data_IF_471278682226
#
_entry.id   IF_471278682226
#
_cell.length_a   1.000
_cell.length_b   1.000
_cell.length_c   1.000
_cell.angle_alpha   90.00
_cell.angle_beta   90.00
_cell.angle_gamma   90.00
#
_symmetry.space_group_name_H-M   'P 1'
#
loop_
_entity.id
_entity.type
_entity.pdbx_description
1 polymer ?
#
# COMPACT_ATOMS: atom_id res chain seq x y z
N UNK A 1 23.39 37.43 -59.53
CA UNK A 1 22.48 38.10 -60.04
C UNK A 1 21.23 37.06 -59.66
N UNK A 2 19.85 36.67 -59.37
CA UNK A 2 18.55 36.25 -58.98
C UNK A 2 18.69 35.12 -57.51
N UNK A 3 18.30 35.80 -56.19
CA UNK A 3 18.07 34.69 -55.35
C UNK A 3 16.76 34.69 -55.33
N UNK A 4 16.68 33.50 -54.42
CA UNK A 4 15.37 32.59 -53.51
C UNK A 4 15.33 32.49 -52.17
N UNK A 5 14.69 33.06 -51.45
CA UNK A 5 15.06 33.09 -49.75
C UNK A 5 13.62 32.64 -49.62
N UNK A 6 14.32 31.17 -49.10
CA UNK A 6 13.13 30.74 -47.65
C UNK A 6 12.84 30.63 -47.27
N UNK A 7 11.61 30.69 -46.43
CA UNK A 7 11.47 31.52 -45.18
C UNK A 7 11.31 30.43 -44.20
N UNK A 8 11.94 30.88 -42.48
CA UNK A 8 11.93 29.99 -41.58
C UNK A 8 10.43 30.18 -41.32
N UNK A 9 10.43 28.83 -40.59
CA UNK A 9 9.25 29.01 -39.84
C UNK A 9 9.53 28.70 -38.39
N UNK A 10 9.98 29.53 -37.55
CA UNK A 10 9.55 28.98 -36.27
C UNK A 10 8.52 29.22 -35.09
N UNK A 11 8.50 27.35 -35.22
CA UNK A 11 7.65 26.80 -34.02
C UNK A 11 8.18 27.18 -33.15
N UNK A 12 8.58 28.21 -32.01
CA UNK A 12 8.80 28.47 -30.92
C UNK A 12 7.78 28.33 -29.62
N UNK A 13 7.53 27.80 -28.23
CA UNK A 13 6.81 27.78 -27.66
C UNK A 13 6.26 26.23 -26.74
N UNK A 14 7.74 25.08 -26.58
CA UNK A 14 6.83 24.45 -26.01
C UNK A 14 7.22 24.75 -24.23
N UNK A 15 6.23 25.05 -24.12
CA UNK A 15 5.82 25.47 -22.48
C UNK A 15 6.20 24.44 -21.40
N UNK A 16 7.06 24.78 -20.70
CA UNK A 16 7.48 23.71 -19.62
C UNK A 16 6.64 23.36 -18.69
N UNK A 17 6.67 21.68 -18.43
CA UNK A 17 5.31 21.62 -17.54
C UNK A 17 5.34 22.10 -15.61
N UNK A 18 6.07 23.08 -15.52
CA UNK A 18 6.53 23.23 -14.38
C UNK A 18 6.24 24.79 -13.79
N UNK A 19 4.45 25.08 -14.46
CA UNK A 19 4.61 26.84 -13.76
C UNK A 19 2.74 26.31 -13.66
N UNK A 20 2.67 25.48 -13.50
CA UNK A 20 1.04 24.86 -13.17
C UNK A 20 1.06 24.76 -11.12
N UNK A 21 2.13 25.24 -10.39
CA UNK A 21 1.97 25.35 -8.78
C UNK A 21 2.00 27.16 -8.26
N UNK A 22 1.40 28.25 -9.03
CA UNK A 22 1.49 29.61 -8.72
C UNK A 22 0.22 29.92 -8.69
N UNK A 23 -0.86 29.80 -8.32
CA UNK A 23 -2.14 29.58 -8.35
C UNK A 23 -3.11 29.59 -7.47
N UNK A 24 -2.47 29.00 -6.31
CA UNK A 24 -3.83 28.79 -5.28
C UNK A 24 -2.92 30.10 -3.83
N UNK A 25 -3.54 30.97 -4.06
CA UNK A 25 -3.56 32.12 -3.11
C UNK A 25 -3.50 31.56 -1.96
N UNK A 26 -2.63 31.74 -1.00
CA UNK A 26 -2.98 32.35 0.55
C UNK A 26 -3.91 32.22 1.23
N UNK A 27 -5.01 31.25 1.29
CA UNK A 27 -5.93 31.43 2.35
C UNK A 27 -5.09 30.73 3.71
N UNK A 28 -4.54 31.92 4.81
CA UNK A 28 -4.15 31.42 6.01
C UNK A 28 -4.73 31.83 6.73
N UNK A 29 -5.29 31.09 7.87
CA UNK A 29 -6.51 31.78 8.47
C UNK A 29 -7.15 30.82 9.44
N UNK A 30 -6.97 29.58 9.41
CA UNK A 30 -8.18 28.62 9.97
C UNK A 30 -7.20 26.56 10.40
N UNK A 31 -6.34 27.02 10.35
CA UNK A 31 -5.43 25.80 10.30
C UNK A 31 -4.41 25.68 11.97
N UNK A 32 -5.75 25.46 13.23
CA UNK A 32 -5.04 24.96 14.63
C UNK A 32 -6.06 24.90 15.38
N UNK A 33 -7.42 24.97 14.85
CA UNK A 33 -8.77 24.31 15.98
C UNK A 33 -9.18 23.08 15.48
N UNK A 34 -8.36 21.84 14.91
CA UNK A 34 -8.82 20.77 15.45
C UNK A 34 -9.70 20.70 17.01
N UNK A 35 -10.98 21.01 16.58
CA UNK A 35 -11.67 20.69 17.73
C UNK A 35 -11.82 19.41 18.33
N UNK A 36 -11.24 18.60 19.45
CA UNK A 36 -11.22 17.47 20.12
C UNK A 36 -12.51 16.83 20.09
N UNK A 37 -13.59 17.15 19.09
CA UNK A 37 -14.70 16.36 18.78
C UNK A 37 -14.00 14.98 19.11
N UNK A 38 -15.26 14.49 19.69
CA UNK A 38 -15.11 13.03 19.47
C UNK A 38 -15.45 12.53 18.37
N UNK A 39 -14.47 11.77 17.59
CA UNK A 39 -14.49 11.14 16.41
C UNK A 39 -15.04 9.89 16.57
N UNK A 40 -16.40 9.90 16.14
CA UNK A 40 -17.51 8.92 16.50
C UNK A 40 -17.31 7.77 15.20
N UNK A 41 -16.96 6.88 15.25
CA UNK A 41 -17.27 5.93 13.78
C UNK A 41 -18.81 5.21 14.01
N UNK A 42 -20.04 4.94 13.27
CA UNK A 42 -20.71 4.35 13.10
C UNK A 42 -20.95 3.19 13.14
N UNK A 43 -19.51 2.26 13.15
CA UNK A 43 -18.96 1.28 13.27
C UNK A 43 -18.06 1.05 13.57
N UNK A 44 -18.19 -0.84 14.04
CA UNK A 44 -17.02 -1.45 15.07
C UNK A 44 -15.67 -1.12 14.74
N UNK A 45 -15.03 -0.51 15.58
CA UNK A 45 -13.42 -0.34 15.03
C UNK A 45 -12.73 -0.74 15.99
N UNK A 46 -11.67 -1.34 15.94
CA UNK A 46 -10.27 -1.72 17.23
C UNK A 46 -9.78 -0.65 17.25
N UNK A 47 -9.40 0.03 18.64
CA UNK A 47 -8.73 1.18 18.95
C UNK A 47 -7.03 1.07 18.39
N UNK A 48 -6.84 -0.03 17.70
CA UNK A 48 -5.25 -0.27 17.26
C UNK A 48 -5.17 -0.24 15.74
N UNK A 49 -6.83 -0.21 15.23
CA UNK A 49 -6.64 0.00 13.78
C UNK A 49 -7.25 1.69 13.26
N UNK A 50 -7.05 2.60 13.83
CA UNK A 50 -7.32 4.10 13.70
C UNK A 50 -5.67 4.96 13.50
N UNK A 51 -4.65 4.11 12.18
CA UNK A 51 -3.54 5.13 12.02
C UNK A 51 -3.94 5.64 11.00
N UNK A 52 -3.86 7.32 10.51
CA UNK A 52 -4.04 8.03 9.84
C UNK A 52 -2.83 7.46 8.55
N UNK A 53 -2.43 7.10 7.74
CA UNK A 53 -1.67 7.18 6.42
C UNK A 53 -1.51 8.36 6.14
N UNK A 54 0.16 8.70 6.28
CA UNK A 54 0.81 9.81 6.33
C UNK A 54 1.39 9.97 5.13
N UNK A 55 1.49 11.66 4.89
CA UNK A 55 1.72 12.36 3.99
C UNK A 55 2.58 11.67 2.87
N UNK A 56 3.95 11.38 3.15
CA UNK A 56 4.96 10.66 2.82
C UNK A 56 4.67 9.15 2.10
N UNK A 57 3.52 8.35 2.93
CA UNK A 57 3.21 7.04 2.01
C UNK A 57 2.14 7.69 0.29
N UNK A 58 1.75 8.51 0.80
CA UNK A 58 0.54 8.94 -0.15
C UNK A 58 1.73 9.86 -1.58
N UNK A 59 2.32 10.66 -0.96
CA UNK A 59 3.52 11.03 -2.18
C UNK A 59 4.13 10.17 -2.80
N UNK A 60 4.97 8.91 -2.17
CA UNK A 60 5.08 7.84 -2.89
C UNK A 60 4.18 7.10 -4.43
N UNK A 61 2.99 6.68 -3.53
CA UNK A 61 1.47 6.25 -3.96
C UNK A 61 1.21 7.31 -5.58
N UNK A 62 1.20 8.49 -5.32
CA UNK A 62 0.54 9.37 -5.93
C UNK A 62 1.26 9.62 -7.38
N UNK A 63 2.91 9.17 -7.43
CA UNK A 63 3.55 8.48 -8.75
C UNK A 63 2.84 7.80 -9.37
N UNK A 64 1.99 7.01 -8.94
CA UNK A 64 1.81 5.71 -9.50
C UNK A 64 -0.16 6.06 -10.28
N UNK A 65 -0.26 7.28 -9.15
CA UNK A 65 -1.83 7.53 -9.51
C UNK A 65 -1.07 8.59 -10.59
N UNK A 66 -0.63 9.82 -10.67
CA UNK A 66 -0.14 9.96 -11.77
C UNK A 66 -0.28 9.27 -12.85
N UNK A 67 0.62 8.49 -13.24
CA UNK A 67 0.70 7.56 -14.52
C UNK A 67 -0.35 6.99 -14.46
N UNK A 68 -1.23 6.69 -14.07
CA UNK A 68 -2.90 5.95 -14.05
C UNK A 68 -3.80 7.24 -15.00
N UNK A 69 -3.41 7.87 -14.16
CA UNK A 69 -4.47 9.40 -14.36
C UNK A 69 -4.03 9.79 -15.92
N UNK A 70 -2.88 9.79 -16.13
CA UNK A 70 -2.21 10.05 -17.80
C UNK A 70 -3.05 9.03 -18.95
N UNK A 71 -2.80 7.65 -18.42
CA UNK A 71 -3.52 6.58 -18.97
C UNK A 71 -4.69 7.09 -19.23
N UNK A 72 -5.66 6.98 -18.28
CA UNK A 72 -7.36 6.93 -18.17
C UNK A 72 -8.31 8.14 -18.42
N UNK A 73 -7.50 8.98 -18.27
CA UNK A 73 -8.14 10.73 -18.05
C UNK A 73 -7.61 11.66 -19.03
N UNK A 74 -6.64 11.43 -19.84
CA UNK A 74 -5.60 12.45 -20.38
C UNK A 74 -6.17 14.17 -21.07
N UNK A 75 -7.74 13.82 -21.27
CA UNK A 75 -8.55 15.32 -21.70
C UNK A 75 -9.08 15.53 -20.73
N UNK A 76 -8.91 15.25 -19.74
CA UNK A 76 -9.74 15.95 -18.26
C UNK A 76 -9.13 15.34 -16.78
N UNK A 77 -7.91 15.57 -16.31
CA UNK A 77 -7.29 15.17 -15.76
C UNK A 77 -7.79 15.48 -14.02
N UNK A 78 -8.47 16.39 -13.71
CA UNK A 78 -9.35 16.90 -12.95
C UNK A 78 -10.68 15.74 -12.55
N UNK A 79 -10.96 15.08 -13.50
CA UNK A 79 -12.43 14.04 -12.86
C UNK A 79 -11.80 12.65 -12.65
N UNK A 80 -10.34 12.17 -12.85
CA UNK A 80 -9.52 11.44 -11.88
C UNK A 80 -10.44 10.59 -10.48
N UNK A 81 -10.88 10.25 -10.24
CA UNK A 81 -10.99 10.05 -8.85
C UNK A 81 -10.63 8.72 -7.98
N UNK A 82 -10.10 9.35 -7.14
CA UNK A 82 -9.69 7.91 -5.97
C UNK A 82 -10.32 7.41 -4.82
N UNK A 83 -10.31 5.87 -4.54
CA UNK A 83 -11.84 5.84 -3.73
C UNK A 83 -10.76 5.65 -2.33
N UNK A 84 -10.88 6.10 -1.33
CA UNK A 84 -10.44 5.42 0.12
C UNK A 84 -11.35 4.90 0.74
N UNK A 85 -12.02 3.51 1.09
CA UNK A 85 -13.12 3.20 1.68
C UNK A 85 -13.15 2.92 3.57
N UNK A 86 -11.36 2.73 3.93
CA UNK A 86 -11.46 2.79 5.45
C UNK A 86 -10.99 4.12 5.86
N UNK A 87 -12.13 4.72 6.85
CA UNK A 87 -12.22 6.11 7.56
C UNK A 87 -11.45 6.11 9.14
N UNK A 88 -10.39 6.96 8.94
CA UNK A 88 -9.87 7.45 9.97
C UNK A 88 -10.15 9.00 10.64
N UNK A 89 -9.34 9.73 10.56
CA UNK A 89 -9.20 11.22 10.64
C UNK A 89 -9.94 11.95 9.67
N UNK A 90 -10.06 11.20 8.35
CA UNK A 90 -10.55 12.43 7.39
C UNK A 90 -9.36 12.56 6.03
N UNK A 91 -8.33 13.40 7.00
CA UNK A 91 -7.31 14.40 6.77
C UNK A 91 -6.54 13.75 5.36
N UNK A 92 -6.91 12.33 4.80
CA UNK A 92 -6.70 11.97 3.27
C UNK A 92 -6.86 12.57 2.79
N UNK A 93 -7.85 13.01 2.35
CA UNK A 93 -8.56 13.92 1.35
C UNK A 93 -7.68 15.04 1.35
N UNK A 94 -7.14 15.89 2.29
CA UNK A 94 -6.62 16.82 1.96
C UNK A 94 -5.44 16.88 1.80
N UNK A 95 -4.68 15.44 1.94
CA UNK A 95 -3.32 14.94 1.28
C UNK A 95 -3.62 15.07 -0.03
N UNK A 96 -4.63 14.31 -0.44
CA UNK A 96 -4.90 14.14 -2.13
C UNK A 96 -5.27 15.43 -2.52
N UNK A 97 -5.86 16.06 -1.96
CA UNK A 97 -5.93 17.37 -2.72
C UNK A 97 -4.04 18.45 -3.00
N UNK A 98 -3.69 18.25 -2.07
CA UNK A 98 -2.23 18.95 -1.89
C UNK A 98 -1.71 18.12 -3.12
N UNK A 99 -1.91 16.93 -3.35
CA UNK A 99 -0.70 16.14 -4.24
C UNK A 99 -1.77 16.20 -5.67
N UNK A 100 -2.88 17.10 -5.98
CA UNK A 100 -3.13 17.30 -7.15
C UNK A 100 -4.49 16.35 -7.32
N UNK A 101 -5.15 15.83 -6.42
CA UNK A 101 -6.02 14.53 -6.64
C UNK A 101 -7.35 15.48 -6.07
N UNK A 102 -8.29 16.04 -7.12
CA UNK A 102 -8.92 16.68 -6.55
C UNK A 102 -10.67 16.23 -6.43
N UNK A 103 -10.79 15.39 -7.03
CA UNK A 103 -11.96 13.78 -6.23
C UNK A 103 -11.23 12.96 -5.50
N UNK A 104 -11.96 12.70 -4.19
CA UNK A 104 -11.60 11.61 -3.36
C UNK A 104 -12.61 11.41 -2.97
N UNK A 105 -13.07 10.06 -2.99
CA UNK A 105 -14.36 9.62 -2.48
C UNK A 105 -13.54 8.68 -0.32
N UNK A 106 -14.26 9.67 0.32
CA UNK A 106 -13.63 9.25 1.44
C UNK A 106 -14.65 9.58 2.58
N UNK A 107 -15.93 8.82 3.07
CA UNK A 107 -16.67 8.83 3.99
C UNK A 107 -16.12 8.10 5.27
N UNK A 108 -17.01 8.29 6.43
CA UNK A 108 -16.96 7.99 8.01
C UNK A 108 -18.42 7.31 7.56
N UNK A 109 -17.82 5.67 6.96
CA UNK A 109 -19.04 4.73 6.49
C UNK A 109 -18.22 3.38 6.75
N UNK A 110 -19.13 2.46 7.14
CA UNK A 110 -18.77 0.83 7.63
C UNK A 110 -18.54 0.69 5.79
N UNK A 111 -17.36 0.92 5.55
CA UNK A 111 -17.10 -0.02 4.11
C UNK A 111 -17.41 -1.74 3.74
N UNK A 112 -17.26 -2.10 4.77
CA UNK A 112 -18.18 -3.75 4.83
C UNK A 112 -19.93 -3.73 4.83
N UNK A 113 -19.85 -2.67 5.36
CA UNK A 113 -21.97 -2.64 5.58
C UNK A 113 -22.16 -2.55 4.17
N UNK A 114 -21.45 -1.54 3.70
CA UNK A 114 -21.95 -1.10 2.46
C UNK A 114 -21.45 -1.87 1.03
N UNK A 115 -20.26 -2.58 1.28
CA UNK A 115 -20.42 -3.98 0.43
C UNK A 115 -21.61 -5.15 0.30
N UNK A 116 -22.25 -4.78 1.53
CA UNK A 116 -22.84 -6.19 1.97
C UNK A 116 -24.46 -5.49 1.56
N UNK A 117 -24.37 -4.19 1.18
CA UNK A 117 -25.56 -3.51 1.08
C UNK A 117 -25.78 -3.04 -0.73
N UNK A 118 -24.66 -3.19 -1.39
CA UNK A 118 -24.23 -2.92 -2.77
C UNK A 118 -24.10 -1.01 -3.09
N UNK A 119 -23.83 -0.36 -1.58
CA UNK A 119 -23.61 0.68 -1.63
C UNK A 119 -22.34 0.83 -1.84
N UNK A 120 -21.02 0.72 -1.93
CA UNK A 120 -20.10 1.02 -2.51
C UNK A 120 -19.98 1.78 -3.62
N UNK A 121 -19.30 3.05 -3.79
CA UNK A 121 -19.07 3.57 -4.76
C UNK A 121 -18.51 2.83 -6.00
N UNK A 122 -19.27 2.91 -7.24
CA UNK A 122 -18.25 2.30 -8.54
C UNK A 122 -18.13 3.38 -9.70
N UNK A 123 -18.17 4.81 -9.34
CA UNK A 123 -17.73 5.65 -10.38
C UNK A 123 -16.08 6.44 -9.50
N UNK A 124 -15.11 5.50 -9.73
CA UNK A 124 -14.21 5.67 -9.26
C UNK A 124 -13.17 4.94 -10.34
N UNK A 125 -12.04 6.00 -10.45
CA UNK A 125 -10.68 5.22 -11.16
C UNK A 125 -9.36 4.20 -10.47
N UNK A 126 -9.26 4.49 -9.22
CA UNK A 126 -8.86 3.80 -8.60
C UNK A 126 -8.93 3.87 -6.93
N UNK A 127 -8.82 2.45 -6.21
CA UNK A 127 -9.03 2.55 -5.48
C UNK A 127 -7.60 2.56 -4.60
N UNK A 128 -7.18 3.32 -3.29
CA UNK A 128 -5.81 3.70 -2.86
C UNK A 128 -6.47 3.95 -0.91
N UNK A 129 -5.91 3.03 -0.22
CA UNK A 129 -6.09 3.00 1.09
C UNK A 129 -4.76 2.19 1.68
N UNK A 130 -5.22 2.38 3.44
CA UNK A 130 -4.31 1.64 4.49
C UNK A 130 -5.50 1.31 4.98
N UNK A 131 -5.45 -0.51 5.13
CA UNK A 131 -6.51 -1.12 5.81
C UNK A 131 -6.39 -1.03 7.09
N UNK A 132 -7.51 -1.72 8.13
CA UNK A 132 -7.20 -2.19 9.73
C UNK A 132 -5.79 -3.15 9.77
N UNK A 133 -5.04 -3.07 10.29
CA UNK A 133 -4.22 -4.62 10.26
C UNK A 133 -4.54 -5.72 11.13
N UNK A 134 -5.39 -5.74 12.31
CA UNK A 134 -6.09 -6.38 13.29
C UNK A 134 -7.08 -7.11 11.73
N UNK A 135 -7.53 -8.43 13.07
CA UNK A 135 -8.25 -9.48 12.26
C UNK A 135 -7.97 -9.68 11.02
N UNK A 136 -9.08 -10.04 9.99
CA UNK A 136 -8.73 -10.65 8.82
C UNK A 136 -9.34 -9.34 7.41
N UNK A 137 -9.05 -8.30 7.88
CA UNK A 137 -9.15 -6.79 7.36
C UNK A 137 -8.56 -6.79 5.95
N UNK A 138 -7.07 -7.47 6.05
CA UNK A 138 -6.29 -7.31 4.57
C UNK A 138 -6.63 -8.03 3.35
N UNK A 139 -7.11 -9.22 4.21
CA UNK A 139 -7.58 -10.43 3.59
C UNK A 139 -9.34 -10.54 3.01
N UNK A 140 -10.16 -9.52 3.39
CA UNK A 140 -11.20 -9.13 2.91
C UNK A 140 -11.37 -8.35 1.95
N UNK A 141 -10.00 -6.87 2.18
CA UNK A 141 -10.14 -6.31 1.41
C UNK A 141 -9.71 -7.02 0.57
N UNK A 142 -8.61 -7.76 -0.10
CA UNK A 142 -7.99 -8.43 -1.19
C UNK A 142 -8.76 -9.25 -2.01
N UNK A 143 -9.46 -9.91 -1.59
CA UNK A 143 -10.71 -10.69 -2.35
C UNK A 143 -12.34 -9.74 -3.03
N UNK A 144 -12.44 -8.71 -1.80
CA UNK A 144 -12.92 -7.64 -2.79
C UNK A 144 -12.61 -7.05 -3.58
N UNK A 145 -11.12 -6.59 -3.74
CA UNK A 145 -10.25 -5.93 -4.99
C UNK A 145 -10.12 -6.69 -6.29
N UNK A 146 -9.87 -8.10 -6.33
CA UNK A 146 -10.13 -8.69 -6.87
C UNK A 146 -11.28 -9.05 -7.56
N UNK A 147 -12.18 -9.08 -6.66
CA UNK A 147 -13.81 -9.21 -7.45
C UNK A 147 -14.23 -8.15 -8.09
N UNK A 148 -13.95 -7.11 -7.93
CA UNK A 148 -14.18 -5.76 -8.84
C UNK A 148 -13.17 -5.49 -9.84
N UNK A 149 -11.91 -6.24 -9.93
CA UNK A 149 -11.15 -5.92 -11.01
C UNK A 149 -11.13 -4.44 -11.27
N UNK A 150 -10.85 -3.70 -10.74
CA UNK A 150 -10.38 -2.27 -10.77
C UNK A 150 -9.17 -2.11 -10.51
N UNK A 151 -8.41 -0.54 -10.64
CA UNK A 151 -6.88 -0.56 -10.19
C UNK A 151 -7.07 -0.01 -9.02
N UNK A 152 -6.06 -0.64 -8.37
CA UNK A 152 -5.94 -0.68 -6.67
C UNK A 152 -4.54 -0.32 -5.93
N UNK A 153 -4.06 0.22 -5.10
CA UNK A 153 -3.23 0.36 -3.90
C UNK A 153 -3.68 0.25 -2.58
N UNK A 154 -2.81 -0.80 -2.06
CA UNK A 154 -3.25 -0.85 -0.20
C UNK A 154 -2.14 -0.83 0.40
N UNK A 155 -1.31 -0.19 1.58
CA UNK A 155 -0.50 0.02 1.96
C UNK A 155 -0.57 -0.99 3.64
N UNK A 156 0.38 -2.06 3.59
CA UNK A 156 -0.12 -3.29 4.38
C UNK A 156 1.49 -3.55 4.46
N UNK A 157 1.73 -4.26 5.83
CA UNK A 157 3.43 -4.76 6.54
C UNK A 157 3.35 -4.98 5.37
N UNK A 158 5.07 -5.78 5.38
CA UNK A 158 5.68 -6.25 3.92
C UNK A 158 5.52 -7.84 4.25
N UNK A 159 5.25 -8.45 5.62
CA UNK A 159 5.21 -9.64 5.52
C UNK A 159 3.99 -10.19 4.78
N UNK A 160 2.88 -9.39 4.60
CA UNK A 160 1.20 -9.76 4.11
C UNK A 160 1.66 -10.63 2.73
N UNK A 161 3.10 -10.18 2.20
CA UNK A 161 3.44 -10.89 0.78
C UNK A 161 4.02 -12.29 0.78
N UNK A 162 4.18 -12.51 2.00
CA UNK A 162 4.77 -14.13 2.62
C UNK A 162 3.30 -15.33 3.26
N UNK A 163 2.25 -14.15 3.24
CA UNK A 163 1.06 -15.57 3.46
C UNK A 163 0.36 -16.07 2.28
N UNK A 164 0.16 -17.53 2.78
CA UNK A 164 0.13 -18.28 1.72
C UNK A 164 -1.10 -18.06 1.08
N UNK A 165 -2.28 -17.46 2.13
CA UNK A 165 -3.62 -17.08 1.31
C UNK A 165 -3.08 -15.60 0.22
N UNK A 166 -2.50 -15.18 0.64
CA UNK A 166 -1.67 -14.10 -0.03
C UNK A 166 -1.36 -14.49 -1.63
N UNK A 167 0.06 -15.38 -1.65
CA UNK A 167 0.26 -16.22 -2.43
C UNK A 167 0.12 -17.08 -3.22
N UNK A 168 -1.38 -17.56 -2.79
CA UNK A 168 -2.19 -18.25 -3.50
C UNK A 168 -3.36 -17.68 -4.21
N UNK A 169 -3.92 -16.68 -3.75
CA UNK A 169 -4.97 -15.73 -4.45
C UNK A 169 -3.96 -15.02 -5.48
N UNK A 170 -2.58 -14.76 -5.80
CA UNK A 170 -1.84 -14.10 -6.19
C UNK A 170 -1.86 -14.83 -7.39
N UNK A 171 -1.39 -16.20 -7.58
CA UNK A 171 -1.22 -17.01 -8.15
C UNK A 171 -2.63 -17.82 -9.51
N UNK A 172 -3.58 -17.50 -8.24
CA UNK A 172 -5.18 -17.50 -8.87
C UNK A 172 -5.18 -17.10 -10.24
N UNK A 173 -5.16 -15.71 -9.73
CA UNK A 173 -6.04 -14.78 -10.28
C UNK A 173 -5.12 -13.67 -11.13
N UNK A 174 -3.78 -13.91 -11.07
CA UNK A 174 -3.21 -13.22 -11.96
C UNK A 174 -1.89 -14.18 -13.06
N UNK A 175 -1.86 -13.45 -13.89
CA UNK A 175 -0.52 -14.37 -14.78
C UNK A 175 1.25 -13.88 -13.93
N UNK A 176 1.96 -14.42 -13.85
CA UNK A 176 3.16 -14.23 -13.29
C UNK A 176 3.89 -13.78 -13.73
N UNK A 177 5.12 -12.63 -13.59
CA UNK A 177 6.04 -12.08 -14.26
C UNK A 177 6.73 -12.73 -15.05
N UNK A 178 7.35 -13.04 -16.39
CA UNK A 178 8.67 -13.79 -16.08
C UNK A 178 9.49 -13.32 -15.55
N UNK A 179 10.16 -14.13 -14.85
CA UNK A 179 11.75 -14.12 -14.20
C UNK A 179 12.70 -13.43 -14.90
N UNK A 180 12.68 -12.33 -15.11
CA UNK A 180 13.99 -11.47 -16.10
C UNK A 180 14.83 -12.22 -15.77
N UNK A 181 15.52 -13.16 -16.26
CA UNK A 181 16.63 -14.02 -15.84
C UNK A 181 18.22 -13.02 -15.72
N UNK A 182 17.49 -11.71 -15.66
CA UNK A 182 18.88 -10.44 -15.18
C UNK A 182 18.03 -10.12 -14.16
N UNK A 183 17.80 -10.50 -12.65
CA UNK A 183 17.35 -9.85 -11.53
C UNK A 183 17.72 -8.31 -12.03
N UNK A 184 16.32 -7.54 -11.46
CA UNK A 184 16.08 -6.00 -11.84
C UNK A 184 17.08 -5.42 -11.72
N UNK A 185 17.32 -4.52 -13.05
CA UNK A 185 19.00 -4.07 -13.29
C UNK A 185 18.90 -2.66 -12.74
N UNK A 186 18.01 -2.11 -11.61
CA UNK A 186 17.99 -1.24 -10.35
C UNK A 186 17.64 -1.39 -9.37
N UNK A 187 18.06 -2.81 -9.05
CA UNK A 187 18.22 -3.63 -7.65
C UNK A 187 19.50 -3.45 -7.03
N UNK A 188 19.79 -1.83 -7.00
CA UNK A 188 21.47 -1.78 -5.88
C UNK A 188 21.31 -3.28 -5.03
N UNK A 189 22.38 -3.83 -5.15
CA UNK A 189 23.03 -4.89 -5.13
C UNK A 189 22.54 -4.73 -2.85
N UNK A 190 21.69 -4.70 -2.64
CA UNK A 190 21.11 -4.01 -0.97
C UNK A 190 22.58 -5.06 0.03
N UNK A 191 23.14 -4.41 -0.03
CA UNK A 191 24.40 -4.61 1.20
C UNK A 191 23.31 -4.79 2.34
N UNK A 192 23.02 -5.45 2.99
CA UNK A 192 21.99 -5.72 3.74
C UNK A 192 22.25 -4.88 5.09
N UNK A 193 22.01 -3.75 5.30
CA UNK A 193 22.37 -3.00 6.69
C UNK A 193 22.86 -4.19 8.00
N UNK A 194 23.71 -4.26 8.73
CA UNK A 194 24.23 -5.30 9.68
C UNK A 194 23.18 -4.04 10.95
N UNK A 195 22.01 -3.68 11.17
CA UNK A 195 21.38 -3.19 11.86
C UNK A 195 21.99 -4.94 13.06
N UNK A 196 21.95 -4.06 14.20
CA UNK A 196 22.33 -4.78 15.86
C UNK A 196 20.78 -5.39 15.85
N UNK A 197 21.15 -7.05 16.68
CA UNK A 197 19.57 -7.64 17.01
C UNK A 197 19.03 -6.97 17.56
N UNK A 198 19.72 -6.06 18.99
CA UNK A 198 19.48 -5.25 19.75
C UNK A 198 18.18 -4.77 19.72
N UNK A 199 17.91 -3.57 18.24
CA UNK A 199 16.53 -3.03 18.19
C UNK A 199 15.68 -3.82 17.39
N UNK A 200 15.38 -4.65 17.49
CA UNK A 200 14.21 -5.65 17.26
C UNK A 200 13.31 -6.48 18.53
N UNK A 201 13.07 -5.08 19.23
CA UNK A 201 12.43 -5.52 20.79
C UNK A 201 10.90 -5.74 20.23
N UNK A 202 10.21 -6.67 20.57
CA UNK A 202 8.69 -6.66 20.51
C UNK A 202 7.97 -5.70 21.32
N UNK A 203 7.12 -5.25 20.23
CA UNK A 203 5.84 -4.70 20.91
C UNK A 203 5.68 -5.03 22.36
N UNK A 204 5.24 -4.17 23.43
CA UNK A 204 4.79 -4.81 24.53
C UNK A 204 3.18 -4.91 24.90
N UNK A 205 2.40 -4.86 23.77
CA UNK A 205 1.12 -4.93 23.72
C UNK A 205 0.61 -6.61 23.44
N UNK A 206 1.40 -7.49 22.66
CA UNK A 206 1.05 -8.83 22.62
C UNK A 206 0.79 -9.42 24.07
N UNK A 207 0.17 -9.12 24.98
CA UNK A 207 0.13 -9.76 25.89
C UNK A 207 -1.61 -10.13 26.13
N UNK A 208 -1.46 -11.93 25.55
CA UNK A 208 -2.62 -12.38 25.40
C UNK A 208 -2.90 -12.63 26.88
N UNK A 209 -3.54 -11.79 27.42
CA UNK A 209 -4.23 -12.28 28.75
C UNK A 209 -4.95 -13.64 29.03
N UNK A 210 -4.06 -14.63 29.42
CA UNK A 210 -4.49 -15.83 29.94
C UNK A 210 -5.52 -15.91 31.19
N UNK A 211 -6.45 -15.61 30.92
CA UNK A 211 -7.27 -15.72 31.66
C UNK A 211 -7.37 -17.36 32.46
N UNK A 212 -6.90 -17.27 33.52
CA UNK A 212 -7.35 -18.15 34.26
C UNK A 212 -8.15 -18.12 35.22
N UNK A 213 -9.27 -19.16 34.81
CA UNK A 213 -10.46 -20.44 35.23
C UNK A 213 -11.11 -21.07 35.53
N UNK A 214 -10.82 -21.55 36.41
CA UNK A 214 -12.02 -22.52 36.67
C UNK A 214 -11.52 -24.27 36.47
N UNK A 215 -11.14 -25.20 37.07
CA UNK A 215 -11.44 -26.47 36.94
C UNK A 215 -13.13 -27.15 36.65
N UNK A 216 -13.70 -27.68 35.03
CA UNK A 216 -14.36 -28.56 35.61
C UNK A 216 -14.16 -29.95 34.78
N UNK A 217 -13.87 -30.72 35.27
CA UNK A 217 -13.78 -32.39 34.84
C UNK A 217 -14.75 -32.96 34.30
N UNK A 218 -15.18 -33.11 33.18
CA UNK A 218 -15.48 -34.43 32.74
C UNK A 218 -15.44 -34.61 31.33
N UNK A 219 -15.25 -35.84 31.52
CA UNK A 219 -15.54 -37.28 30.57
C UNK A 219 -14.77 -37.28 29.15
N UNK A 220 -13.89 -38.58 28.97
CA UNK A 220 -13.22 -38.68 27.85
C UNK A 220 -14.61 -40.04 26.97
N UNK A 221 -14.77 -38.74 25.78
CA UNK A 221 -15.42 -39.74 24.46
C UNK A 221 -14.80 -39.56 23.09
N UNK A 222 -13.73 -39.76 22.75
CA UNK A 222 -13.34 -40.56 21.05
C UNK A 222 -14.06 -38.90 20.13
N UNK A 223 -13.74 -38.57 19.90
CA UNK A 223 -13.80 -38.02 18.50
C UNK A 223 -12.43 -37.70 17.30
N UNK A 224 -12.81 -39.33 16.35
CA UNK A 224 -11.48 -38.99 15.39
C UNK A 224 -11.71 -37.86 14.37
N UNK A 225 -10.67 -37.09 14.06
CA UNK A 225 -10.35 -36.53 12.99
C UNK A 225 -10.64 -36.82 11.84
N UNK A 226 -11.60 -35.50 11.36
CA UNK A 226 -12.27 -35.54 10.40
C UNK A 226 -11.58 -33.96 9.31
N UNK A 227 -10.30 -34.83 9.26
CA UNK A 227 -9.61 -33.98 8.24
C UNK A 227 -10.64 -34.02 6.73
N UNK A 228 -11.35 -33.07 6.55
CA UNK A 228 -12.14 -33.18 5.29
C UNK A 228 -11.41 -32.29 4.24
N UNK A 229 -11.35 -33.63 3.24
CA UNK A 229 -10.44 -32.72 2.22
C UNK A 229 -11.35 -31.89 1.36
N UNK A 230 -11.21 -30.29 1.80
CA UNK A 230 -11.46 -29.31 0.57
C UNK A 230 -10.84 -29.82 -0.80
N UNK A 231 -11.69 -30.67 -1.18
CA UNK A 231 -11.67 -31.14 -2.53
C UNK A 231 -13.01 -30.85 -3.50
N UNK A 232 -12.93 -29.31 -3.56
CA UNK A 232 -14.07 -28.65 -4.87
C UNK A 232 -13.35 -27.70 -5.33
N UNK A 233 -13.55 -27.28 -6.83
CA UNK A 233 -13.75 -26.25 -7.47
C UNK A 233 -11.97 -25.60 -7.95
N UNK A 234 -12.01 -26.71 -8.82
CA UNK A 234 -10.75 -26.84 -9.67
C UNK A 234 -11.48 -25.87 -10.57
N UNK A 235 -12.45 -24.69 -10.37
CA UNK A 235 -12.39 -23.75 -11.73
C UNK A 235 -11.21 -23.06 -12.04
N UNK A 236 -11.09 -23.19 -13.28
CA UNK A 236 -10.11 -22.82 -13.79
C UNK A 236 -9.86 -21.04 -13.99
N UNK A 237 -9.55 -20.49 -12.95
CA UNK A 237 -10.07 -18.99 -13.04
C UNK A 237 -9.14 -18.08 -14.02
N UNK A 238 -9.86 -17.61 -15.20
CA UNK A 238 -9.27 -17.32 -16.03
C UNK A 238 -8.54 -15.88 -15.22
N UNK A 239 -7.30 -15.95 -15.55
CA UNK A 239 -6.35 -14.30 -14.79
C UNK A 239 -6.86 -13.20 -15.30
N UNK A 240 -6.96 -12.47 -14.30
CA UNK A 240 -7.73 -10.98 -14.46
C UNK A 240 -6.39 -9.99 -15.09
N UNK A 241 -5.23 -10.50 -14.98
CA UNK A 241 -3.91 -9.53 -15.81
C UNK A 241 -2.81 -10.07 -14.85
N UNK A 242 -1.49 -9.34 -15.56
CA UNK A 242 -0.74 -9.64 -14.97
C UNK A 242 -0.20 -9.15 -13.26
N UNK A 243 0.59 -10.12 -12.83
CA UNK A 243 0.50 -9.87 -11.06
C UNK A 243 0.82 -8.52 -10.59
N UNK A 244 0.75 -7.89 -9.54
CA UNK A 244 1.07 -6.63 -8.76
C UNK A 244 2.72 -6.71 -9.13
N UNK A 245 2.59 -5.57 -8.51
CA UNK A 245 4.03 -4.55 -7.97
C UNK A 245 3.78 -4.12 -7.12
N UNK A 246 4.75 -3.88 -6.70
CA UNK A 246 5.04 -3.28 -4.85
C UNK A 246 6.00 -2.02 -4.85
N UNK A 247 5.47 -0.81 -3.82
CA UNK A 247 6.27 0.25 -3.89
C UNK A 247 7.00 -0.25 -2.27
N UNK A 248 8.21 -0.19 -2.23
CA UNK A 248 8.70 -0.68 -1.17
C UNK A 248 9.51 0.59 -0.55
N UNK A 249 9.08 1.15 0.81
CA UNK A 249 9.68 2.43 1.00
C UNK A 249 11.06 1.70 1.52
N UNK A 250 12.25 2.83 1.44
CA UNK A 250 13.72 2.54 2.19
C UNK A 250 13.60 2.76 3.76
N UNK A 251 12.96 3.85 3.75
CA UNK A 251 12.24 4.32 5.38
C UNK A 251 11.09 3.35 5.77
N UNK A 252 10.78 3.53 7.33
CA UNK A 252 9.27 3.09 7.48
C UNK A 252 8.26 4.50 7.01
N UNK A 253 7.38 4.03 6.84
CA UNK A 253 6.36 5.18 7.01
C UNK A 253 5.51 5.07 8.64
N UNK A 254 5.90 6.45 9.04
CA UNK A 254 5.63 6.94 10.08
C UNK A 254 3.64 6.42 10.08
N UNK A 255 2.63 6.49 10.79
CA UNK A 255 1.26 6.59 11.32
C UNK A 255 1.17 7.41 12.14
N UNK A 256 -0.15 8.34 12.16
CA UNK A 256 -0.57 9.19 13.29
C UNK A 256 -1.93 8.60 13.57
N UNK A 257 -2.05 8.34 15.41
CA UNK A 257 -3.53 8.03 15.55
C UNK A 257 -4.26 9.22 15.79
N UNK A 258 -5.42 9.63 15.75
CA UNK A 258 -5.95 10.86 16.06
C UNK A 258 -6.24 10.90 17.60
N UNK A 259 -6.09 9.99 18.29
CA UNK A 259 -5.81 10.87 19.62
C UNK A 259 -4.24 10.48 20.12
N UNK A 260 -3.36 11.01 19.52
CA UNK A 260 -2.10 11.10 19.49
C UNK A 260 -1.81 10.65 20.87
N UNK A 261 -2.03 8.91 20.28
CA UNK A 261 -1.58 7.64 21.19
C UNK A 261 -1.09 6.63 20.41
N UNK A 262 0.14 6.03 20.32
CA UNK A 262 1.14 5.17 19.76
C UNK A 262 2.31 5.56 19.79
N UNK A 263 3.12 4.63 19.22
CA UNK A 263 4.90 5.60 19.13
C UNK A 263 4.97 6.23 18.00
N UNK A 264 5.93 7.07 17.99
CA UNK A 264 6.19 7.78 16.97
C UNK A 264 6.83 6.93 15.56
N UNK A 265 7.33 5.45 15.95
CA UNK A 265 7.65 4.85 14.99
C UNK A 265 6.75 3.62 14.49
N UNK A 266 6.28 3.32 13.57
CA UNK A 266 5.61 1.90 12.87
C UNK A 266 6.39 0.58 13.79
N UNK A 267 5.88 -0.67 14.59
CA UNK A 267 6.74 -1.87 14.40
C UNK A 267 7.03 -2.49 13.36
N UNK A 268 6.11 -2.45 12.08
CA UNK A 268 6.59 -3.22 10.67
C UNK A 268 7.02 -2.55 9.69
N UNK A 269 7.73 -2.54 8.98
CA UNK A 269 7.85 -2.21 7.37
C UNK A 269 6.26 -2.16 6.88
N UNK A 270 5.93 -1.39 6.25
CA UNK A 270 4.81 -0.99 5.18
C UNK A 270 5.12 -1.14 3.86
N UNK A 271 4.33 -1.60 3.14
CA UNK A 271 4.93 -1.37 1.43
C UNK A 271 3.31 -1.04 0.92
N UNK A 272 3.30 -0.49 -0.51
CA UNK A 272 1.96 -0.45 -0.91
C UNK A 272 2.48 -2.14 -1.92
N UNK A 273 1.04 -2.59 -1.97
CA UNK A 273 0.70 -3.54 -3.43
C UNK A 273 -0.38 -2.60 -4.13
N UNK A 274 0.07 -2.64 -5.52
CA UNK A 274 -0.46 -2.18 -6.91
C UNK A 274 -0.52 -3.35 -7.74
N UNK A 275 -1.69 -2.54 -8.33
CA UNK A 275 -2.22 -3.35 -9.56
C UNK A 275 -2.90 -2.21 -10.28
N UNK A 276 -3.03 -2.01 -11.22
CA UNK A 276 -3.62 -1.13 -12.12
C UNK A 276 -4.29 -1.55 -13.21
N UNK A 277 -5.10 -2.74 -13.40
CA UNK A 277 -5.61 -3.84 -14.36
C UNK A 277 -4.52 -3.64 -15.56
N UNK A 278 -5.06 -3.81 -16.87
CA UNK A 278 -4.71 -3.67 -18.11
C UNK A 278 -3.32 -2.66 -18.41
N UNK A 279 -3.28 -1.74 -17.79
CA UNK A 279 -2.17 -0.85 -17.86
C UNK A 279 -0.81 -1.19 -16.54
N UNK A 280 -0.78 -2.13 -15.69
CA UNK A 280 0.19 -2.60 -14.77
C UNK A 280 1.14 -2.45 -15.73
N UNK A 281 1.46 -2.55 -16.53
CA UNK A 281 2.82 -2.80 -17.41
C UNK A 281 3.09 -1.13 -17.63
N UNK A 282 2.21 -0.55 -18.12
CA UNK A 282 2.48 0.71 -18.51
C UNK A 282 3.00 1.50 -16.89
N UNK A 283 2.38 1.62 -16.58
CA UNK A 283 2.38 2.41 -15.00
C UNK A 283 3.43 2.06 -14.78
N UNK A 284 4.03 0.83 -14.16
CA UNK A 284 5.48 -0.09 -13.21
C UNK A 284 6.04 1.05 -14.61
N UNK A 285 6.83 0.59 -15.58
CA UNK A 285 7.37 1.58 -16.29
C UNK A 285 7.63 3.17 -16.27
N UNK A 286 6.44 3.91 -16.03
CA UNK A 286 6.19 5.16 -15.89
C UNK A 286 6.79 5.30 -14.58
N UNK A 287 6.10 5.09 -13.58
CA UNK A 287 6.51 4.73 -12.28
C UNK A 287 8.16 4.58 -12.21
N UNK A 288 8.66 3.56 -12.45
CA UNK A 288 10.40 3.31 -12.51
C UNK A 288 11.39 4.51 -13.13
N UNK A 289 10.41 5.28 -13.95
CA UNK A 289 11.23 6.17 -14.89
C UNK A 289 10.93 7.82 -13.85
N UNK A 290 10.06 7.83 -13.43
CA UNK A 290 9.62 8.98 -12.47
C UNK A 290 10.75 8.87 -11.07
N UNK A 291 10.87 7.66 -10.65
CA UNK A 291 11.72 7.56 -9.42
C UNK A 291 12.72 7.59 -9.50
N UNK A 292 13.27 7.28 -10.94
CA UNK A 292 14.91 6.89 -11.42
C UNK A 292 15.16 8.83 -11.47
N UNK A 293 14.48 9.47 -11.91
CA UNK A 293 14.16 10.95 -12.71
C UNK A 293 14.56 11.77 -10.56
N UNK A 294 13.57 11.58 -9.84
CA UNK A 294 13.36 12.21 -9.31
C UNK A 294 14.66 12.19 -8.36
N UNK A 295 15.19 10.39 -8.06
CA UNK A 295 16.59 10.14 -7.35
C UNK A 295 17.55 11.12 -8.05
N UNK A 296 17.75 11.55 -9.65
CA UNK A 296 18.79 12.15 -10.02
C UNK A 296 18.91 13.57 -9.50
N UNK A 297 17.54 13.81 -9.56
CA UNK A 297 17.39 15.30 -9.40
C UNK A 297 17.66 15.97 -7.82
N UNK A 298 17.18 14.89 -6.58
CA UNK A 298 17.26 14.84 -5.50
C UNK A 298 18.35 14.49 -4.90
N UNK A 299 19.77 14.32 -5.48
CA UNK A 299 20.92 13.89 -5.18
C UNK A 299 21.39 15.07 -4.12
N UNK A 300 21.02 16.03 -4.07
CA UNK A 300 20.51 17.53 -3.17
C UNK A 300 20.40 16.87 -1.89
N UNK A 301 18.93 17.13 -2.30
CA UNK A 301 18.15 16.53 -1.17
C UNK A 301 17.48 15.25 -0.80
N UNK A 302 18.09 14.63 0.44
CA UNK A 302 18.15 13.21 1.29
C UNK A 302 16.68 12.93 0.46
N UNK A 303 15.73 12.86 0.24
CA UNK A 303 14.65 12.17 -0.30
C UNK A 303 15.24 11.19 -0.52
N UNK A 304 14.42 10.12 0.30
CA UNK A 304 14.47 8.84 -0.49
C UNK A 304 13.44 7.91 -1.24
N UNK A 305 13.81 7.83 -2.77
CA UNK A 305 13.08 7.29 -3.31
C UNK A 305 12.42 5.88 -3.22
N UNK A 306 11.17 4.99 -3.05
CA UNK A 306 11.01 3.95 -3.02
C UNK A 306 11.63 2.53 -3.97
N UNK A 307 11.38 1.75 -3.66
CA UNK A 307 12.17 0.56 -4.86
C UNK A 307 10.95 -0.19 -5.16
N UNK A 308 11.09 -0.22 -6.91
CA UNK A 308 9.73 -0.67 -7.39
C UNK A 308 10.01 -2.03 -8.04
N UNK A 309 9.29 -2.88 -7.26
CA UNK A 309 9.57 -4.13 -7.21
C UNK A 309 8.12 -5.07 -8.30
N UNK A 310 8.76 -5.37 -8.93
CA UNK A 310 7.18 -6.16 -9.95
C UNK A 310 6.94 -7.83 -9.77
N UNK A 311 6.47 -8.34 -9.04
CA UNK A 311 6.00 -9.66 -9.03
C UNK A 311 6.25 -10.42 -7.53
N UNK A 312 5.80 -11.17 -7.11
CA UNK A 312 6.07 -12.01 -6.05
C UNK A 312 7.43 -12.81 -5.61
N UNK A 313 8.19 -13.00 -6.91
CA UNK A 313 9.55 -13.35 -7.02
C UNK A 313 10.71 -12.74 -7.18
N UNK A 314 10.47 -11.49 -7.82
CA UNK A 314 11.19 -10.48 -7.59
C UNK A 314 11.18 -9.86 -6.18
N UNK A 315 9.77 -9.98 -5.03
CA UNK A 315 10.02 -9.31 -3.99
C UNK A 315 11.11 -10.48 -2.43
N UNK A 316 10.91 -11.59 -3.09
CA UNK A 316 11.77 -12.57 -2.60
C UNK A 316 13.27 -12.45 -3.17
N UNK A 317 13.65 -12.57 -4.18
CA UNK A 317 14.71 -12.43 -5.07
C UNK A 317 15.46 -11.19 -4.16
N UNK A 318 14.60 -10.43 -4.22
CA UNK A 318 15.09 -8.76 -3.40
C UNK A 318 15.30 -8.78 -1.90
N UNK A 319 15.28 -10.07 -1.25
CA UNK A 319 14.81 -10.00 -0.28
C UNK A 319 14.42 -8.76 0.89
N UNK A 320 12.96 -8.24 -0.42
CA UNK A 320 12.08 -7.62 0.45
C UNK A 320 11.25 -7.55 1.27
N UNK A 321 10.89 -9.19 1.42
CA UNK A 321 10.39 -9.61 2.66
C UNK A 321 11.32 -11.06 3.30
N UNK A 322 10.74 -11.15 4.29
CA UNK A 322 11.58 -11.99 5.16
C UNK A 322 10.84 -13.70 4.47
N UNK A 323 11.42 -13.97 4.13
CA UNK A 323 10.73 -15.78 3.67
C UNK A 323 11.11 -16.92 4.58
N UNK A 324 12.10 -16.50 5.81
CA UNK A 324 11.55 -17.24 6.92
C UNK A 324 10.42 -16.92 7.84
N UNK A 325 10.32 -17.97 8.58
CA UNK A 325 9.28 -18.76 9.58
C UNK A 325 9.83 -17.32 10.74
N UNK A 326 9.04 -16.15 11.37
CA UNK A 326 10.19 -15.11 11.66
C UNK A 326 10.04 -15.89 13.40
N UNK A 327 10.91 -16.45 13.99
CA UNK A 327 10.91 -17.04 15.16
C UNK A 327 9.98 -16.53 16.20
N UNK A 328 8.87 -16.98 16.98
CA UNK A 328 8.03 -16.62 18.53
C UNK A 328 8.95 -16.18 19.07
N UNK A 329 8.72 -14.91 19.44
CA UNK A 329 9.63 -14.11 21.18
C UNK A 329 9.87 -15.11 21.36
N UNK A 330 9.73 -15.87 22.43
CA UNK A 330 9.93 -17.23 23.00
C UNK A 330 11.29 -17.80 22.57
N UNK A 331 11.58 -18.67 21.18
CA UNK A 331 12.32 -18.81 20.79
C UNK A 331 13.71 -17.81 20.53
N UNK A 332 13.01 -16.64 20.20
CA UNK A 332 14.26 -15.75 19.83
C UNK A 332 14.98 -15.37 21.21
N UNK A 333 14.37 -15.45 22.45
CA UNK A 333 14.65 -15.29 23.80
C UNK A 333 15.81 -16.71 24.07
N UNK A 334 14.46 -17.53 23.56
CA UNK A 334 15.96 -18.77 24.12
C UNK A 334 17.26 -18.90 23.25
N UNK A 335 17.28 -18.41 22.03
CA UNK A 335 18.56 -17.94 21.12
C UNK A 335 19.62 -17.23 21.70
N UNK A 336 19.08 -16.19 22.19
CA UNK A 336 19.76 -14.89 22.87
C UNK A 336 20.10 -15.59 24.22
N UNK A 337 19.57 -16.05 25.03
CA UNK A 337 20.40 -16.97 26.33
C UNK A 337 21.17 -18.32 26.16
N UNK A 338 21.08 -19.41 25.04
CA UNK A 338 22.20 -20.06 25.04
C UNK A 338 23.02 -19.68 24.42
N UNK A 339 23.46 -18.74 24.19
CA UNK A 339 24.78 -17.68 23.77
C UNK A 339 25.51 -17.41 24.37
N UNK A 340 25.19 -17.49 25.70
CA UNK A 340 26.14 -16.96 27.29
C UNK A 340 26.45 -18.72 27.50
#
# INVERSE_FOLDING_TARGET
>A
MAGRRRRRDDFDGGTPLRERAAHLRSRTGHDAEFAVGRLLHPFRAEFNDHFETSLEALRDIAVVVDQLLLLLRPSAPENFVVYDPYYCAGTVVRYWNTLGVQRVIHANRDFYKDIAEGDDPDDYDMLVTNPPFSGDHIERLFNYLVARKKPFAFLVPDYTATKDWYRTAVRRHFTPVPSSGKGDINASRHTRPKLPAALLQPPPFLKMEQTASAEIALDDTKNKKQKEDNKCDNEETIPIGTEPFYLVPRGRYDFSHPKGVGKDHSHFRTMWFVWTGRHTTEVLRGTKVEFARRHREDSTQRQVSPDVVHGLDALAEGHYVQSGLRLNPQRRAKQRNGRR
#
